data_IF_911154290344
#
_entry.id   IF_911154290344
#
_cell.length_a   1.000
_cell.length_b   1.000
_cell.length_c   1.000
_cell.angle_alpha   90.00
_cell.angle_beta   90.00
_cell.angle_gamma   90.00
#
_symmetry.space_group_name_H-M   'P 1'
#
loop_
_entity.id
_entity.type
_entity.pdbx_description
1 polymer ?
#
# COMPACT_ATOMS: atom_id res chain seq x y z
N UNK A 1 29.55 -13.44 5.86
CA UNK A 1 28.49 -12.85 5.26
C UNK A 1 27.95 -11.31 5.53
N UNK A 2 28.26 -10.35 4.26
CA UNK A 2 27.50 -9.13 4.64
C UNK A 2 25.86 -9.51 3.93
N UNK A 3 24.89 -8.71 4.65
CA UNK A 3 23.47 -8.97 4.70
C UNK A 3 23.19 -8.95 3.13
N UNK A 4 23.67 -8.15 2.67
CA UNK A 4 23.23 -8.06 1.36
C UNK A 4 23.18 -9.37 0.19
N UNK A 5 23.99 -10.36 0.60
CA UNK A 5 24.88 -11.88 0.36
C UNK A 5 23.80 -12.56 0.99
N UNK A 6 23.82 -12.62 2.23
CA UNK A 6 22.97 -13.65 2.91
C UNK A 6 21.58 -13.40 2.52
N UNK A 7 20.74 -12.62 1.96
CA UNK A 7 19.38 -11.86 1.35
C UNK A 7 19.59 -12.77 -0.06
N UNK A 8 20.63 -12.67 -0.99
CA UNK A 8 20.83 -12.50 -2.37
C UNK A 8 20.84 -13.72 -2.26
N UNK A 9 21.56 -14.92 -1.80
CA UNK A 9 21.48 -16.35 -1.73
C UNK A 9 20.10 -17.05 -1.40
N UNK A 10 19.28 -16.20 -0.25
CA UNK A 10 18.19 -16.85 0.29
C UNK A 10 17.16 -16.80 -1.22
N UNK A 11 17.75 -15.60 -1.47
CA UNK A 11 16.59 -14.87 -2.87
C UNK A 11 16.77 -16.12 -4.32
N UNK A 12 17.46 -17.09 -4.35
CA UNK A 12 17.98 -17.43 -5.75
C UNK A 12 16.98 -18.96 -5.66
N UNK A 13 16.27 -19.49 -4.49
CA UNK A 13 15.56 -20.28 -4.68
C UNK A 13 13.90 -20.12 -4.09
N UNK A 14 13.94 -19.00 -3.56
CA UNK A 14 12.71 -18.64 -3.27
C UNK A 14 11.44 -18.00 -4.10
N UNK A 15 10.10 -18.81 -4.28
CA UNK A 15 9.39 -18.25 -5.64
C UNK A 15 9.09 -16.90 -4.54
N UNK A 16 9.34 -16.81 -3.70
CA UNK A 16 8.55 -15.02 -3.29
C UNK A 16 9.09 -13.56 -4.13
N UNK A 17 10.23 -13.57 -5.06
CA UNK A 17 10.67 -12.67 -5.67
C UNK A 17 9.92 -12.63 -7.07
N UNK A 18 9.48 -11.94 -7.24
CA UNK A 18 9.13 -11.60 -8.60
C UNK A 18 10.14 -11.61 -9.98
N UNK A 19 9.77 -12.60 -10.87
CA UNK A 19 10.85 -12.61 -12.56
C UNK A 19 11.68 -11.16 -12.37
N UNK A 20 10.59 -10.39 -12.06
CA UNK A 20 11.17 -8.62 -12.67
C UNK A 20 12.19 -7.91 -12.18
N UNK A 21 12.52 -8.54 -10.26
CA UNK A 21 13.45 -8.30 -9.81
C UNK A 21 14.65 -8.83 -9.52
N UNK A 22 14.43 -10.35 -10.53
CA UNK A 22 15.88 -10.97 -10.45
C UNK A 22 16.55 -10.43 -11.26
N UNK A 23 18.09 -10.53 -11.19
CA UNK A 23 19.39 -9.99 -11.63
C UNK A 23 19.52 -8.65 -11.66
N UNK A 24 18.39 -7.85 -10.86
CA UNK A 24 18.81 -6.31 -10.30
C UNK A 24 19.84 -6.36 -9.13
N UNK A 25 20.17 -5.20 -8.83
CA UNK A 25 20.80 -4.72 -7.81
C UNK A 25 19.78 -3.85 -6.88
N UNK A 26 19.67 -4.41 -5.63
CA UNK A 26 18.59 -4.06 -4.97
C UNK A 26 18.90 -3.61 -3.47
N UNK A 27 18.99 -2.71 -3.08
CA UNK A 27 19.39 -1.81 -1.50
C UNK A 27 18.54 -2.97 -0.61
N UNK A 28 19.20 -2.72 0.43
CA UNK A 28 18.26 -2.93 1.94
C UNK A 28 17.35 -2.27 2.12
N UNK A 29 16.51 -1.27 1.88
CA UNK A 29 15.55 -0.35 1.60
C UNK A 29 15.44 0.10 3.65
N UNK A 30 16.49 0.82 4.21
CA UNK A 30 16.55 0.54 5.39
C UNK A 30 16.20 2.04 6.09
N UNK A 31 14.45 1.83 6.45
CA UNK A 31 13.89 2.93 6.62
C UNK A 31 13.68 2.50 8.39
N UNK A 32 14.46 3.25 9.16
CA UNK A 32 14.77 3.27 10.65
C UNK A 32 12.99 4.11 11.36
N UNK A 33 12.64 3.02 11.97
CA UNK A 33 11.48 3.81 12.96
C UNK A 33 11.82 4.13 13.78
N UNK A 34 10.83 5.52 14.23
CA UNK A 34 11.32 6.05 15.17
C UNK A 34 11.01 5.66 16.63
N UNK A 35 11.42 5.27 17.56
CA UNK A 35 10.89 4.49 18.98
C UNK A 35 9.66 5.59 19.46
N UNK A 36 9.26 6.29 19.45
CA UNK A 36 8.14 7.46 19.67
C UNK A 36 6.91 6.59 18.38
N UNK A 37 6.78 6.38 17.33
CA UNK A 37 5.93 6.11 16.36
C UNK A 37 5.94 4.76 16.46
N UNK A 38 6.84 3.49 16.53
CA UNK A 38 6.43 2.22 17.25
C UNK A 38 6.10 1.73 18.31
N UNK A 39 6.44 2.57 19.49
CA UNK A 39 5.01 2.81 20.51
C UNK A 39 3.36 3.43 20.65
N UNK A 40 3.86 4.58 19.50
CA UNK A 40 2.04 4.63 18.53
C UNK A 40 1.66 3.34 18.53
N UNK A 41 2.46 3.02 17.20
CA UNK A 41 2.16 1.98 16.64
C UNK A 41 1.33 0.64 16.91
N UNK A 42 2.28 0.56 18.10
CA UNK A 42 2.03 -0.81 19.32
C UNK A 42 0.70 -0.99 20.54
N UNK A 43 0.76 0.68 20.83
CA UNK A 43 -0.57 0.81 21.71
C UNK A 43 -1.47 0.76 20.49
N UNK A 44 -1.81 1.65 19.11
CA UNK A 44 -2.84 1.04 18.25
C UNK A 44 -2.98 -0.70 18.01
N UNK A 45 -2.40 -1.51 18.41
CA UNK A 45 -2.53 -2.83 18.05
C UNK A 45 -2.84 -3.47 19.02
N UNK A 46 -2.44 -3.03 20.08
CA UNK A 46 -2.81 -3.56 21.73
C UNK A 46 -4.54 -3.09 21.64
N UNK A 47 -4.61 -2.00 21.38
CA UNK A 47 -6.10 -1.56 21.54
C UNK A 47 -6.83 -2.43 20.50
N UNK A 48 -6.46 -2.74 19.71
CA UNK A 48 -7.12 -3.64 18.64
C UNK A 48 -7.28 -4.80 18.92
N UNK A 49 -6.37 -5.45 19.82
CA UNK A 49 -6.42 -7.02 19.88
C UNK A 49 -6.96 -7.02 21.43
N UNK A 50 -7.48 -6.13 22.25
CA UNK A 50 -7.68 -5.90 23.66
C UNK A 50 -9.23 -5.56 23.10
N UNK A 51 -9.95 -5.36 22.19
CA UNK A 51 -10.95 -5.10 21.56
C UNK A 51 -11.70 -7.05 21.26
N UNK A 52 -10.55 -7.26 20.22
CA UNK A 52 -10.65 -9.00 20.12
C UNK A 52 -10.70 -9.45 20.78
N UNK A 53 -10.45 -9.19 22.16
CA UNK A 53 -10.35 -10.35 23.25
C UNK A 53 -9.05 -11.30 23.33
N UNK A 54 -8.44 -11.03 22.75
CA UNK A 54 -7.31 -11.76 22.64
C UNK A 54 -6.41 -11.49 23.58
N UNK A 55 -5.93 -12.92 24.16
CA UNK A 55 -4.79 -12.71 25.15
C UNK A 55 -3.60 -12.75 24.04
N UNK A 56 -2.61 -11.84 25.18
CA UNK A 56 -1.11 -12.08 23.85
C UNK A 56 -0.09 -12.79 24.77
N UNK A 57 -0.74 -13.40 25.70
CA UNK A 57 -0.07 -14.69 26.08
C UNK A 57 0.39 -15.77 25.37
N UNK A 58 -1.25 -16.07 24.97
CA UNK A 58 -1.20 -17.26 23.85
C UNK A 58 -0.31 -16.84 22.48
N UNK A 59 0.47 -16.14 22.11
CA UNK A 59 1.20 -15.59 21.18
C UNK A 59 2.70 -15.56 21.23
N UNK A 60 3.48 -15.77 20.16
CA UNK A 60 4.47 -15.35 20.01
C UNK A 60 4.73 -14.43 18.72
N UNK A 61 5.55 -13.27 19.32
CA UNK A 61 5.72 -12.41 18.31
C UNK A 61 6.83 -12.39 17.28
N UNK A 62 6.47 -12.39 15.95
CA UNK A 62 7.58 -12.04 15.48
C UNK A 62 7.86 -10.48 14.37
N UNK A 63 8.99 -9.84 15.01
CA UNK A 63 9.48 -9.07 14.49
C UNK A 63 10.34 -9.15 13.17
N UNK A 64 9.83 -9.21 11.95
CA UNK A 64 10.56 -9.23 10.25
C UNK A 64 11.37 -7.69 10.16
N UNK A 65 12.86 -8.12 9.79
CA UNK A 65 13.65 -6.65 9.46
C UNK A 65 13.65 -5.46 10.49
N UNK A 66 14.08 -6.77 11.71
CA UNK A 66 13.72 -6.34 13.04
C UNK A 66 15.05 -4.48 13.47
N UNK A 67 15.64 -4.48 12.61
CA UNK A 67 16.55 -3.25 12.51
C UNK A 67 17.33 -3.07 13.83
N UNK A 68 17.63 -2.01 14.46
CA UNK A 68 17.63 -1.41 15.72
C UNK A 68 16.62 -1.79 15.99
N UNK A 69 15.56 -2.33 16.59
CA UNK A 69 14.71 -2.93 17.39
C UNK A 69 13.58 -2.29 18.16
N UNK A 70 13.57 -1.10 17.82
CA UNK A 70 11.96 -0.01 18.01
C UNK A 70 11.45 -0.54 17.98
N UNK A 71 10.57 -1.92 17.07
CA UNK A 71 9.24 -2.30 17.91
C UNK A 71 9.86 -3.18 18.54
N UNK A 72 11.18 -4.26 18.51
CA UNK A 72 11.40 -5.43 19.43
C UNK A 72 11.49 -5.33 20.90
N UNK A 73 11.87 -3.89 21.56
CA UNK A 73 11.82 -3.57 22.83
C UNK A 73 10.09 -3.32 23.48
N UNK A 74 9.26 -2.89 22.52
CA UNK A 74 8.16 -2.71 22.78
C UNK A 74 7.47 -4.34 23.31
N UNK A 75 7.68 -5.08 22.68
CA UNK A 75 6.79 -6.76 22.82
C UNK A 75 7.18 -6.97 23.86
N UNK A 76 6.09 -8.05 23.79
CA UNK A 76 6.34 -9.49 25.26
C UNK A 76 7.15 -10.16 25.00
N UNK A 77 7.81 -10.69 27.01
CA UNK A 77 8.70 -11.57 26.37
C UNK A 77 8.40 -12.77 25.27
N UNK A 78 8.00 -13.15 25.05
CA UNK A 78 8.17 -14.32 23.74
C UNK A 78 7.32 -13.63 22.43
N UNK A 79 9.06 -13.82 22.21
CA UNK A 79 9.41 -12.81 20.83
C UNK A 79 10.46 -13.34 20.17
N UNK A 80 10.47 -12.99 18.68
CA UNK A 80 11.81 -13.47 17.80
C UNK A 80 11.83 -12.14 16.93
N UNK A 81 13.07 -11.75 16.97
CA UNK A 81 14.03 -10.50 16.11
C UNK A 81 14.39 -11.37 14.97
N UNK A 82 14.03 -10.91 14.04
CA UNK A 82 14.51 -12.08 12.74
C UNK A 82 15.14 -10.63 11.58
N UNK A 83 16.66 -10.93 11.29
CA UNK A 83 16.93 -9.48 10.24
C UNK A 83 18.38 -10.00 9.45
N UNK A 84 18.52 -9.57 8.65
CA UNK A 84 20.00 -10.00 7.29
C UNK A 84 20.93 -9.60 7.87
N UNK A 85 20.82 -8.37 8.33
CA UNK A 85 22.02 -7.84 9.40
C UNK A 85 21.98 -8.16 10.95
N UNK A 86 23.02 -8.68 11.78
CA UNK A 86 23.26 -9.26 13.30
C UNK A 86 22.92 -7.50 14.08
N UNK A 87 22.28 -6.93 13.96
CA UNK A 87 21.76 -5.70 14.77
C UNK A 87 22.02 -6.05 16.45
N UNK A 88 21.21 -7.00 16.65
CA UNK A 88 21.42 -7.41 18.24
C UNK A 88 21.74 -8.98 18.41
N UNK A 89 22.57 -9.16 19.46
CA UNK A 89 22.86 -10.95 19.64
C UNK A 89 21.66 -11.89 19.36
N UNK A 90 20.55 -11.63 20.13
CA UNK A 90 19.57 -12.22 20.16
C UNK A 90 18.70 -12.17 19.16
N UNK A 91 18.79 -11.48 17.68
CA UNK A 91 18.29 -11.76 16.67
C UNK A 91 18.71 -12.59 16.24
N UNK A 92 18.08 -13.37 15.21
CA UNK A 92 18.35 -14.46 14.11
C UNK A 92 18.99 -14.02 12.98
N UNK A 93 19.99 -13.98 12.47
CA UNK A 93 20.38 -13.52 11.13
C UNK A 93 20.08 -14.44 10.02
N UNK A 94 18.85 -14.27 9.27
CA UNK A 94 18.24 -14.71 8.21
C UNK A 94 17.32 -14.02 7.57
N UNK A 95 17.20 -13.96 5.75
CA UNK A 95 16.40 -13.82 5.46
C UNK A 95 14.98 -14.43 5.48
N UNK A 96 14.13 -12.93 5.76
CA UNK A 96 12.61 -13.51 6.33
C UNK A 96 11.84 -14.35 5.76
N UNK A 97 12.01 -13.43 4.26
CA UNK A 97 11.11 -14.47 3.18
C UNK A 97 11.40 -16.08 2.87
N UNK A 98 12.78 -16.32 3.68
CA UNK A 98 12.73 -18.07 3.92
C UNK A 98 12.94 -18.39 5.13
N UNK A 99 12.64 -17.84 6.22
CA UNK A 99 12.74 -18.20 7.29
C UNK A 99 11.12 -19.00 7.66
N UNK A 100 11.37 -19.81 8.65
CA UNK A 100 9.98 -20.61 8.85
C UNK A 100 9.87 -20.59 10.55
N UNK A 101 9.39 -20.79 11.16
CA UNK A 101 8.89 -20.34 12.70
C UNK A 101 9.62 -21.64 13.17
N UNK A 102 10.38 -21.72 14.14
CA UNK A 102 10.95 -23.24 14.27
C UNK A 102 10.00 -24.42 15.17
N UNK A 103 8.79 -23.79 15.58
CA UNK A 103 7.64 -24.48 16.30
C UNK A 103 6.23 -24.25 15.62
N UNK A 104 5.53 -25.02 15.60
CA UNK A 104 3.95 -24.56 15.35
C UNK A 104 3.69 -23.85 17.18
N UNK A 105 2.38 -22.99 16.57
CA UNK A 105 2.50 -21.96 17.76
C UNK A 105 1.37 -20.81 16.79
N UNK A 106 0.93 -19.88 17.73
CA UNK A 106 0.13 -18.51 17.29
C UNK A 106 1.30 -17.78 17.16
N UNK A 107 0.88 -17.33 16.18
CA UNK A 107 2.37 -15.80 15.97
C UNK A 107 1.29 -14.29 15.84
N UNK A 108 1.75 -13.55 16.19
CA UNK A 108 1.29 -12.11 15.84
C UNK A 108 2.87 -11.28 15.23
N UNK A 109 2.39 -11.03 13.89
CA UNK A 109 3.57 -9.75 13.42
C UNK A 109 3.39 -8.89 13.66
N UNK A 110 4.90 -8.07 13.72
CA UNK A 110 4.60 -6.59 13.55
C UNK A 110 5.45 -5.92 13.40
N UNK A 111 6.08 -4.52 13.03
CA UNK A 111 7.16 -3.82 12.63
C UNK A 111 6.83 -3.51 11.69
N UNK A 112 8.41 -2.66 10.63
CA UNK A 112 8.43 -2.44 9.73
C UNK A 112 8.90 -3.28 8.22
N UNK A 113 8.08 -3.88 7.65
CA UNK A 113 9.04 -4.40 6.65
C UNK A 113 9.11 -3.44 5.41
N UNK A 114 11.13 -3.90 4.88
CA UNK A 114 11.43 -2.93 3.89
C UNK A 114 10.21 -2.87 2.76
N UNK A 115 10.53 -1.58 1.79
CA UNK A 115 9.31 -1.55 1.08
C UNK A 115 9.64 -2.05 0.07
N UNK A 116 10.41 -2.17 -1.00
CA UNK A 116 10.61 -2.45 -2.52
C UNK A 116 9.88 -1.27 -3.30
N UNK A 117 10.26 -1.73 -4.31
CA UNK A 117 10.28 -1.02 -5.67
C UNK A 117 8.34 -1.11 -5.86
N UNK A 118 7.90 0.37 -5.51
CA UNK A 118 6.10 0.16 -5.79
C UNK A 118 5.35 -1.15 -5.00
N UNK A 119 6.58 -1.13 -3.39
CA UNK A 119 5.60 -1.70 -2.49
C UNK A 119 5.76 -3.55 -2.48
N UNK A 120 6.54 -3.69 -3.30
CA UNK A 120 6.44 -5.59 -4.01
C UNK A 120 7.62 -6.33 -2.87
N UNK A 121 8.25 -5.60 -1.79
CA UNK A 121 8.87 -6.24 -1.35
C UNK A 121 8.40 -6.72 0.06
N UNK A 122 7.23 -5.23 0.34
CA UNK A 122 6.41 -5.59 2.00
C UNK A 122 5.54 -6.59 1.25
N UNK A 123 4.80 -6.31 0.44
CA UNK A 123 3.83 -7.63 -0.34
C UNK A 123 4.52 -9.02 0.27
N UNK A 124 5.38 -9.35 -0.40
CA UNK A 124 6.56 -10.84 -0.73
C UNK A 124 6.19 -10.76 1.07
N UNK A 125 6.30 -10.13 2.13
CA UNK A 125 7.01 -9.85 3.71
C UNK A 125 5.31 -10.06 4.26
N UNK A 126 4.03 -9.42 3.84
CA UNK A 126 3.11 -9.79 4.35
C UNK A 126 2.24 -10.77 3.59
N UNK A 127 2.43 -11.34 2.49
CA UNK A 127 2.23 -12.74 2.14
C UNK A 127 2.86 -13.98 2.88
N UNK A 128 4.40 -13.78 3.11
CA UNK A 128 4.94 -14.53 4.41
C UNK A 128 4.49 -14.71 5.65
N UNK A 129 4.03 -13.83 5.83
CA UNK A 129 3.27 -13.97 7.70
C UNK A 129 1.93 -14.39 7.42
N UNK A 130 1.11 -14.38 6.37
CA UNK A 130 -0.22 -14.76 6.44
C UNK A 130 -0.11 -16.00 6.78
N UNK A 131 0.74 -17.06 6.07
CA UNK A 131 0.97 -18.27 6.01
C UNK A 131 0.78 -18.70 7.48
N UNK A 132 1.51 -18.02 8.70
CA UNK A 132 1.41 -18.95 10.06
C UNK A 132 1.01 -17.66 11.40
N UNK A 133 0.66 -16.37 10.53
CA UNK A 133 0.15 -15.70 11.96
C UNK A 133 -1.10 -15.39 11.67
N UNK A 134 -1.78 -14.95 12.79
CA UNK A 134 -3.17 -14.43 13.11
C UNK A 134 -3.95 -13.34 12.74
N UNK A 135 -2.44 -12.75 13.33
CA UNK A 135 -2.77 -11.30 13.29
C UNK A 135 -1.44 -10.67 12.89
N UNK A 136 -1.31 -9.07 12.45
CA UNK A 136 -0.37 -8.49 11.99
C UNK A 136 -0.29 -6.95 11.70
N UNK A 137 0.14 -5.98 12.52
CA UNK A 137 0.15 -4.71 12.78
C UNK A 137 1.76 -4.12 12.02
N UNK A 138 1.70 -3.74 10.12
CA UNK A 138 3.13 -3.16 9.42
C UNK A 138 2.90 -1.63 9.48
N UNK A 139 4.04 -1.17 9.55
CA UNK A 139 4.10 -0.09 8.69
C UNK A 139 4.35 -0.36 6.95
N UNK A 140 3.36 0.43 6.30
CA UNK A 140 3.71 0.12 5.18
C UNK A 140 3.47 1.13 4.12
N UNK A 141 3.81 1.05 2.74
CA UNK A 141 4.16 1.52 1.42
C UNK A 141 3.07 2.19 1.44
N UNK A 142 2.91 3.72 0.64
CA UNK A 142 1.54 4.47 0.30
C UNK A 142 0.76 3.46 -0.87
N UNK A 143 1.26 2.58 -1.56
CA UNK A 143 1.17 1.66 -2.56
C UNK A 143 -0.42 0.76 -2.23
N UNK A 144 -0.18 0.23 -0.79
CA UNK A 144 -0.94 -0.38 0.03
C UNK A 144 -2.53 0.67 0.16
N UNK A 145 -2.92 1.73 -0.09
CA UNK A 145 -3.79 2.91 0.01
C UNK A 145 -4.69 2.18 -0.88
N UNK A 146 -4.44 1.87 -2.13
CA UNK A 146 -4.52 2.08 -3.58
C UNK A 146 -5.83 0.59 -3.62
N UNK A 147 -7.05 1.03 -3.91
CA UNK A 147 -7.71 0.04 -4.63
C UNK A 147 -7.53 -0.18 -6.08
N UNK A 148 -6.76 0.36 -6.72
CA UNK A 148 -6.65 0.05 -8.12
C UNK A 148 -6.04 -1.03 -8.14
N UNK A 149 -6.26 -0.92 -10.03
CA UNK A 149 -5.56 -2.41 -10.83
C UNK A 149 -3.96 -2.18 -10.16
N UNK A 150 -3.89 -3.77 -8.99
CA UNK A 150 -2.07 -3.60 -9.18
C UNK A 150 -1.62 -3.75 -7.83
N UNK A 151 -2.98 -3.35 -6.87
CA UNK A 151 -2.65 -2.81 -5.34
C UNK A 151 -2.36 -4.00 -4.87
N UNK A 152 -0.92 -3.86 -4.03
CA UNK A 152 -0.56 -4.40 -3.24
C UNK A 152 -1.44 -5.09 -2.68
N UNK A 153 -2.81 -4.37 -1.31
CA UNK A 153 -3.49 -4.32 -0.31
C UNK A 153 -4.07 -5.66 -0.94
N UNK A 154 -4.76 -5.71 -2.23
CA UNK A 154 -5.37 -6.95 -3.12
C UNK A 154 -5.11 -7.81 -3.55
N UNK A 155 -3.48 -7.76 -3.24
CA UNK A 155 -2.82 -9.31 -3.29
C UNK A 155 -2.32 -10.24 -1.74
N UNK A 156 -2.83 -9.36 -0.80
CA UNK A 156 -2.43 -10.02 0.79
C UNK A 156 -3.11 -11.23 0.21
N UNK A 157 -2.98 -12.49 0.28
CA UNK A 157 -3.66 -14.11 0.57
C UNK A 157 -3.60 -14.25 1.84
N UNK A 158 -4.79 -14.48 2.40
CA UNK A 158 -4.62 -15.52 3.55
C UNK A 158 -5.54 -14.29 4.85
N UNK A 159 -5.19 -13.05 4.42
CA UNK A 159 -5.36 -12.04 5.53
C UNK A 159 -6.42 -11.03 4.95
N UNK A 160 -6.96 -10.30 6.10
CA UNK A 160 -7.97 -9.11 5.75
C UNK A 160 -7.62 -7.80 6.26
N UNK A 161 -7.86 -7.07 5.38
CA UNK A 161 -7.04 -5.38 6.10
C UNK A 161 -8.32 -5.32 7.02
N UNK A 162 -8.18 -5.27 8.60
CA UNK A 162 -8.98 -4.29 9.44
C UNK A 162 -9.04 -2.70 9.83
N UNK A 163 -7.78 -2.13 9.69
CA UNK A 163 -7.20 -1.22 10.06
C UNK A 163 -6.40 -0.07 9.22
N UNK A 164 -6.37 0.65 8.54
CA UNK A 164 -5.48 1.60 7.88
C UNK A 164 -5.39 3.01 8.41
N UNK A 165 -4.47 3.62 8.63
CA UNK A 165 -4.02 4.76 9.05
C UNK A 165 -3.08 5.64 8.01
N UNK A 166 -3.23 6.99 7.58
CA UNK A 166 -1.95 7.44 7.61
C UNK A 166 -0.76 8.00 8.80
N UNK A 167 0.15 7.71 8.67
CA UNK A 167 1.20 7.89 9.80
C UNK A 167 1.44 9.68 9.35
N UNK A 168 2.50 10.33 10.33
CA UNK A 168 2.88 11.93 10.14
C UNK A 168 4.10 11.66 9.32
N UNK A 169 4.04 12.66 9.07
CA UNK A 169 5.85 12.92 8.21
C UNK A 169 7.12 12.72 9.20
N UNK A 170 8.03 12.51 8.57
CA UNK A 170 9.58 12.35 9.12
C UNK A 170 9.33 11.11 10.27
N UNK A 171 8.52 10.18 9.93
CA UNK A 171 8.69 9.46 11.27
C UNK A 171 9.76 8.23 10.97
N UNK A 172 10.82 8.11 10.09
CA UNK A 172 12.17 7.45 9.47
C UNK A 172 12.83 8.20 9.55
N UNK A 173 14.15 7.71 9.92
CA UNK A 173 15.57 8.03 9.99
C UNK A 173 16.63 7.13 9.11
N UNK A 174 17.28 7.75 8.64
CA UNK A 174 18.38 6.95 7.65
C UNK A 174 19.23 6.29 8.55
N UNK A 175 20.21 4.98 8.26
CA UNK A 175 21.35 5.01 8.97
C UNK A 175 22.50 5.82 9.44
N UNK A 176 22.52 7.51 8.71
CA UNK A 176 23.67 8.39 8.70
C UNK A 176 22.64 9.10 10.18
N UNK A 177 21.15 8.93 10.89
CA UNK A 177 20.79 10.09 11.40
C UNK A 177 20.21 10.81 10.95
N UNK A 178 19.91 10.40 9.18
CA UNK A 178 18.63 11.80 8.75
C UNK A 178 17.44 11.98 8.76
N UNK A 179 16.59 12.72 8.55
CA UNK A 179 15.48 12.46 8.70
C UNK A 179 14.79 12.23 7.60
N UNK A 180 14.24 10.83 6.55
CA UNK A 180 13.66 10.40 5.57
C UNK A 180 12.27 11.28 5.54
N UNK A 181 12.15 11.74 4.42
CA UNK A 181 10.78 12.57 4.09
C UNK A 181 9.49 11.13 3.09
N UNK A 182 9.13 10.31 3.67
CA UNK A 182 8.81 8.87 3.45
C UNK A 182 7.13 8.80 3.56
N UNK A 183 5.91 8.98 2.58
CA UNK A 183 4.85 8.96 3.54
C UNK A 183 4.55 7.28 4.20
N UNK A 184 4.13 6.66 4.58
CA UNK A 184 3.69 5.45 5.25
C UNK A 184 2.76 5.42 5.81
N UNK A 185 1.98 4.03 5.60
CA UNK A 185 0.72 3.38 6.06
C UNK A 185 0.70 2.98 7.75
N UNK A 186 -0.13 3.15 8.58
CA UNK A 186 -0.27 1.69 9.40
C UNK A 186 -1.09 0.97 8.93
N UNK A 187 -0.97 -0.13 9.28
CA UNK A 187 -2.51 -0.93 9.19
C UNK A 187 -1.84 -2.04 9.84
N UNK A 188 -3.48 -2.80 10.19
CA UNK A 188 -3.67 -3.88 11.46
C UNK A 188 -4.70 -4.74 10.04
N UNK A 189 -3.88 -6.00 10.38
CA UNK A 189 -4.85 -7.22 9.69
C UNK A 189 -5.07 -8.28 10.39
N UNK A 190 -5.65 -9.11 10.30
CA UNK A 190 -6.42 -10.09 10.76
C UNK A 190 -6.50 -11.41 9.79
N UNK A 191 -6.18 -13.06 10.14
CA UNK A 191 -5.86 -13.98 9.09
C UNK A 191 -7.81 -13.96 8.76
N UNK A 192 -8.03 -14.16 7.47
CA UNK A 192 -9.01 -14.28 6.22
C UNK A 192 -9.29 -14.01 5.42
N UNK A 193 -10.10 -13.93 4.74
CA UNK A 193 -10.49 -12.93 3.27
C UNK A 193 -10.53 -11.92 3.44
N UNK A 194 -10.21 -11.12 2.02
CA UNK A 194 -10.66 -9.55 1.94
C UNK A 194 -11.88 -9.79 1.60
N UNK A 195 -12.75 -8.93 1.87
CA UNK A 195 -13.94 -8.47 1.53
C UNK A 195 -14.15 -8.29 -0.20
N UNK A 196 -14.78 -8.60 -0.84
CA UNK A 196 -15.32 -8.30 -1.99
C UNK A 196 -15.41 -7.06 -3.02
N UNK A 197 -14.50 -7.20 -4.31
CA UNK A 197 -14.52 -5.40 -4.69
C UNK A 197 -15.84 -4.96 -4.70
N UNK A 198 -16.26 -3.85 -5.09
CA UNK A 198 -17.27 -2.99 -5.10
C UNK A 198 -17.57 -3.64 -6.75
N UNK A 199 -18.58 -3.59 -7.43
CA UNK A 199 -18.83 -4.08 -8.56
C UNK A 199 -18.87 -2.38 -9.79
N UNK A 200 -17.77 -1.97 -10.17
CA UNK A 200 -17.23 -1.09 -10.77
C UNK A 200 -18.30 -1.21 -12.17
N UNK A 201 -18.52 -2.31 -12.27
CA UNK A 201 -18.77 -2.47 -13.91
C UNK A 201 -20.31 -2.19 -14.18
N UNK A 202 -21.09 -1.68 -13.11
CA UNK A 202 -22.08 -0.65 -13.29
C UNK A 202 -22.30 0.30 -14.04
N UNK A 203 -20.92 1.31 -13.63
CA UNK A 203 -20.52 2.49 -14.33
C UNK A 203 -19.90 2.29 -15.78
N UNK A 204 -20.21 1.01 -16.49
CA UNK A 204 -19.85 1.07 -17.79
C UNK A 204 -21.20 0.89 -18.63
N UNK A 205 -22.38 1.19 -18.07
CA UNK A 205 -23.48 1.52 -18.67
C UNK A 205 -23.67 3.05 -18.85
N UNK A 206 -23.04 4.17 -17.72
CA UNK A 206 -23.08 5.31 -17.88
C UNK A 206 -21.71 6.15 -18.70
N UNK A 207 -20.70 5.51 -18.18
CA UNK A 207 -19.63 6.06 -18.46
C UNK A 207 -18.59 5.70 -19.31
N UNK A 208 -17.89 5.81 -20.48
CA UNK A 208 -16.59 5.29 -20.80
C UNK A 208 -15.16 6.00 -20.09
N UNK A 209 -14.49 5.23 -19.53
CA UNK A 209 -13.29 5.64 -19.02
C UNK A 209 -11.89 5.27 -20.19
N UNK A 210 -11.26 6.63 -20.47
CA UNK A 210 -10.15 6.29 -21.02
C UNK A 210 -8.76 7.18 -20.43
N UNK A 211 -7.44 6.09 -20.60
CA UNK A 211 -6.58 7.28 -20.22
C UNK A 211 -5.74 8.25 -21.76
N UNK A 212 -5.44 9.47 -21.01
CA UNK A 212 -5.40 10.32 -22.81
C UNK A 212 -3.56 10.79 -21.92
N UNK A 213 -2.39 10.64 -22.80
CA UNK A 213 -1.36 10.83 -21.93
C UNK A 213 -0.27 10.81 -23.73
N UNK A 214 -0.11 12.13 -22.84
CA UNK A 214 1.10 12.80 -24.45
C UNK A 214 2.48 12.09 -24.33
N UNK A 215 2.60 11.33 -23.74
CA UNK A 215 3.71 10.45 -23.66
C UNK A 215 3.90 9.63 -24.77
N UNK A 216 4.97 9.51 -25.74
CA UNK A 216 5.13 8.82 -27.32
C UNK A 216 4.37 7.26 -26.84
N UNK A 217 4.82 6.71 -25.54
CA UNK A 217 4.76 5.03 -25.19
C UNK A 217 3.41 4.94 -25.03
N UNK A 218 2.40 5.98 -24.58
CA UNK A 218 1.27 5.81 -24.46
C UNK A 218 -0.30 6.31 -25.28
N UNK A 219 -0.28 6.76 -26.89
CA UNK A 219 -0.88 7.34 -27.79
C UNK A 219 -1.68 6.59 -27.45
N UNK A 220 -2.66 5.62 -27.26
CA UNK A 220 -3.66 4.66 -27.46
C UNK A 220 -4.66 5.43 -27.38
N UNK A 221 -4.87 6.46 -26.26
CA UNK A 221 -5.98 7.40 -25.72
C UNK A 221 -6.12 8.43 -26.56
N UNK A 222 -4.99 9.04 -27.30
CA UNK A 222 -5.29 10.19 -28.27
C UNK A 222 -6.10 9.91 -29.07
N UNK A 223 -6.24 8.81 -29.65
CA UNK A 223 -7.14 8.70 -30.49
C UNK A 223 -8.58 9.14 -30.26
N UNK A 224 -9.13 9.10 -29.12
CA UNK A 224 -10.42 9.15 -28.65
C UNK A 224 -10.67 10.49 -28.19
N UNK A 225 -9.66 11.37 -28.14
CA UNK A 225 -10.04 12.72 -27.11
C UNK A 225 -11.05 13.41 -27.99
N UNK A 226 -11.41 13.43 -29.46
CA UNK A 226 -12.33 14.11 -30.04
C UNK A 226 -13.83 13.31 -29.70
N UNK A 227 -13.93 12.40 -28.88
CA UNK A 227 -15.18 11.30 -28.67
C UNK A 227 -15.54 11.74 -27.26
N UNK A 228 -14.21 12.36 -26.34
CA UNK A 228 -15.00 12.71 -24.70
C UNK A 228 -15.91 13.97 -24.48
N UNK A 229 -16.49 13.97 -23.80
CA UNK A 229 -17.51 14.88 -23.41
C UNK A 229 -16.39 15.60 -22.36
N UNK A 230 -15.72 15.30 -21.43
CA UNK A 230 -14.83 15.55 -20.52
C UNK A 230 -13.46 15.42 -20.03
N UNK A 231 -12.66 15.59 -19.61
CA UNK A 231 -11.35 14.88 -19.01
C UNK A 231 -11.38 15.38 -17.56
N UNK A 232 -10.69 14.73 -17.12
CA UNK A 232 -9.86 15.16 -15.61
C UNK A 232 -8.36 14.61 -15.74
N UNK A 233 -7.68 15.89 -14.91
CA UNK A 233 -6.21 15.73 -14.28
C UNK A 233 -6.23 14.70 -13.58
N UNK A 234 -5.26 13.49 -13.63
CA UNK A 234 -4.92 12.43 -13.21
C UNK A 234 -4.04 12.70 -11.49
N UNK A 235 -3.01 13.27 -11.82
CA UNK A 235 -2.29 14.29 -10.70
C UNK A 235 -2.04 15.28 -10.53
N UNK A 236 -1.84 15.78 -8.87
CA UNK A 236 -2.41 17.01 -8.92
C UNK A 236 -1.33 17.28 -7.51
N UNK A 237 -1.06 18.18 -6.79
CA UNK A 237 -0.76 18.97 -6.16
C UNK A 237 -1.26 19.84 -5.36
N UNK A 238 -1.81 20.32 -3.90
CA UNK A 238 -2.86 21.00 -3.63
C UNK A 238 -4.25 20.94 -3.97
N UNK A 239 -4.61 22.20 -4.29
CA UNK A 239 -6.08 22.23 -4.57
C UNK A 239 -6.85 20.51 -5.85
N UNK A 240 -7.63 20.33 -5.61
CA UNK A 240 -8.26 19.05 -6.63
C UNK A 240 -8.79 19.49 -8.00
N UNK A 241 -8.56 18.56 -8.88
CA UNK A 241 -8.90 19.54 -10.20
C UNK A 241 -10.07 19.48 -10.76
N UNK A 242 -10.20 20.27 -11.30
CA UNK A 242 -11.95 20.15 -12.14
C UNK A 242 -11.82 19.78 -12.95
N UNK A 243 -12.84 19.51 -13.66
CA UNK A 243 -13.70 18.92 -15.55
C UNK A 243 -12.94 20.30 -16.16
N UNK A 244 -12.61 19.50 -17.01
CA UNK A 244 -11.68 20.63 -18.09
C UNK A 244 -12.87 20.02 -19.42
N UNK A 245 -12.76 20.99 -20.19
CA UNK A 245 -13.64 20.46 -21.85
C UNK A 245 -12.54 20.23 -22.84
N UNK A 246 -11.49 20.31 -22.81
CA UNK A 246 -10.53 20.40 -23.48
C UNK A 246 -9.08 19.53 -22.83
N UNK A 247 -8.43 18.56 -23.36
CA UNK A 247 -7.07 17.47 -23.25
C UNK A 247 -6.30 18.76 -23.10
N UNK A 248 -6.06 19.80 -23.62
CA UNK A 248 -4.91 20.88 -23.81
C UNK A 248 -4.82 21.68 -22.43
N UNK A 249 -6.17 21.44 -21.46
CA UNK A 249 -6.15 22.21 -20.30
C UNK A 249 -5.45 21.16 -19.01
N UNK A 250 -5.46 19.46 -19.22
CA UNK A 250 -5.34 19.01 -18.62
C UNK A 250 -3.40 19.17 -18.40
N UNK A 251 -2.99 19.25 -16.99
CA UNK A 251 -1.80 19.63 -16.84
C UNK A 251 -0.99 18.53 -16.81
N UNK A 252 0.29 18.35 -16.39
CA UNK A 252 1.32 17.47 -16.64
C UNK A 252 1.01 16.13 -17.90
N UNK A 253 0.60 16.63 -18.86
CA UNK A 253 0.02 15.66 -19.69
C UNK A 253 -0.62 14.63 -19.77
N UNK A 254 -1.00 14.12 -18.83
CA UNK A 254 -1.40 12.95 -18.15
C UNK A 254 -3.20 13.24 -17.41
N UNK A 255 -4.23 12.60 -18.02
CA UNK A 255 -5.61 12.60 -17.28
C UNK A 255 -6.54 11.48 -18.14
N UNK A 256 -7.61 11.34 -17.60
CA UNK A 256 -8.67 10.66 -18.47
C UNK A 256 -9.58 11.55 -18.92
N UNK A 257 -10.08 10.90 -20.00
CA UNK A 257 -10.77 11.02 -21.31
C UNK A 257 -12.34 10.49 -20.63
N UNK A 258 -13.63 11.35 -20.65
CA UNK A 258 -14.60 10.69 -19.97
C UNK A 258 -15.64 10.47 -21.00
N UNK A 259 -16.13 9.64 -21.88
CA UNK A 259 -17.85 9.79 -22.30
C UNK A 259 -18.83 9.29 -21.77
N UNK A 260 -19.91 10.05 -21.76
CA UNK A 260 -21.15 9.97 -21.30
C UNK A 260 -21.88 9.39 -22.32
N UNK A 261 -22.51 7.96 -21.93
CA UNK A 261 -23.64 7.73 -22.85
C UNK A 261 -25.11 7.69 -22.07
N UNK A 262 -25.22 7.56 -20.91
CA UNK A 262 -26.56 8.18 -20.28
C UNK A 262 -26.66 9.15 -18.93
N UNK A 263 -27.45 9.43 -18.78
CA UNK A 263 -27.56 10.81 -17.62
C UNK A 263 -26.93 11.65 -17.82
N UNK A 264 -26.23 12.38 -18.75
CA UNK A 264 -25.33 13.10 -18.85
C UNK A 264 -25.17 14.41 -18.47
N UNK A 265 -26.31 14.53 -18.27
CA UNK A 265 -26.34 15.80 -17.21
C UNK A 265 -26.13 16.04 -15.83
N UNK A 266 -27.01 14.66 -15.36
CA UNK A 266 -26.57 13.76 -14.28
C UNK A 266 -25.36 13.60 -13.57
N UNK A 267 -24.66 12.83 -14.55
CA UNK A 267 -23.41 12.72 -14.41
C UNK A 267 -22.28 13.84 -14.78
N UNK A 268 -22.32 14.76 -15.09
CA UNK A 268 -21.83 15.87 -15.29
C UNK A 268 -21.33 16.70 -14.16
N UNK A 269 -23.26 17.00 -13.59
CA UNK A 269 -23.34 17.57 -11.99
C UNK A 269 -22.61 16.74 -11.27
N UNK A 270 -22.69 15.38 -11.07
CA UNK A 270 -21.86 14.60 -9.70
C UNK A 270 -20.49 15.16 -10.09
N UNK A 271 -20.09 14.49 -11.47
CA UNK A 271 -18.54 15.05 -11.56
C UNK A 271 -17.68 16.37 -11.00
N UNK A 272 -18.49 17.50 -11.63
CA UNK A 272 -18.27 18.30 -11.25
C UNK A 272 -18.32 18.91 -9.47
N UNK A 273 -19.27 18.72 -9.20
CA UNK A 273 -19.26 18.59 -7.31
C UNK A 273 -18.63 17.94 -6.28
N UNK A 274 -17.73 16.79 -6.79
CA UNK A 274 -16.52 15.85 -6.19
C UNK A 274 -15.68 16.12 -5.55
N UNK A 275 -15.53 16.11 -4.37
CA UNK A 275 -14.27 16.59 -3.67
C UNK A 275 -13.59 15.41 -4.18
N UNK A 276 -12.31 15.92 -5.38
CA UNK A 276 -11.26 14.58 -5.49
C UNK A 276 -10.57 14.23 -4.80
N UNK A 277 -10.04 15.00 -3.88
CA UNK A 277 -9.25 14.65 -2.20
C UNK A 277 -9.83 13.62 -1.52
N UNK A 278 -11.24 13.19 -1.62
CA UNK A 278 -11.87 12.03 -1.20
C UNK A 278 -11.33 10.90 -2.04
N UNK A 279 -11.80 11.02 -3.40
CA UNK A 279 -11.71 10.11 -4.44
C UNK A 279 -10.10 10.32 -5.06
N UNK A 280 -8.99 9.85 -4.39
CA UNK A 280 -7.85 9.67 -5.06
C UNK A 280 -6.85 9.47 -4.04
N UNK A 281 -5.75 8.35 -4.24
CA UNK A 281 -4.76 7.94 -3.31
C UNK A 281 -3.85 9.46 -3.44
N UNK A 282 -2.82 9.08 -2.03
CA UNK A 282 -1.79 10.48 -2.12
C UNK A 282 -0.38 9.27 -1.88
N UNK A 283 0.61 9.95 -2.53
CA UNK A 283 1.71 8.86 -2.95
C UNK A 283 2.56 9.53 -1.90
N UNK A 284 3.89 8.86 -1.82
CA UNK A 284 5.13 8.90 -0.99
C UNK A 284 5.51 10.25 -0.98
N UNK A 285 5.61 11.52 -2.01
CA UNK A 285 5.91 12.47 -2.32
C UNK A 285 4.73 13.42 -2.23
N UNK A 286 3.99 13.25 -1.46
CA UNK A 286 2.60 13.98 -1.34
C UNK A 286 1.73 14.70 -2.95
N UNK A 287 1.84 13.74 -3.26
CA UNK A 287 1.15 14.40 -4.99
C UNK A 287 -0.15 13.34 -4.55
N UNK A 288 -0.90 13.73 -5.28
CA UNK A 288 -2.36 12.99 -5.35
C UNK A 288 -2.30 12.05 -6.72
N UNK A 289 -3.36 11.27 -6.91
CA UNK A 289 -3.30 10.65 -7.96
C UNK A 289 -5.14 9.90 -7.87
N UNK A 290 -5.82 10.72 -8.84
CA UNK A 290 -6.77 10.19 -9.51
C UNK A 290 -6.87 8.92 -9.93
N UNK A 291 -7.84 7.50 -10.00
CA UNK A 291 -7.61 7.03 -11.08
C UNK A 291 -8.87 6.57 -11.66
N UNK A 292 -9.16 5.41 -12.85
CA UNK A 292 -10.50 5.44 -13.14
C UNK A 292 -11.03 5.05 -12.53
N UNK A 293 -10.20 4.10 -11.37
CA UNK A 293 -11.35 2.84 -9.82
C UNK A 293 -11.84 4.20 -8.78
N UNK A 294 -11.27 5.51 -8.95
CA UNK A 294 -11.88 6.80 -8.39
C UNK A 294 -12.98 6.99 -9.16
N UNK A 295 -12.87 7.58 -9.96
CA UNK A 295 -14.11 7.96 -10.84
C UNK A 295 -15.45 7.55 -10.90
N UNK A 296 -15.14 5.87 -11.24
CA UNK A 296 -16.43 4.69 -10.82
C UNK A 296 -16.94 4.34 -9.19
N UNK A 297 -16.04 4.72 -8.63
CA UNK A 297 -16.56 4.62 -7.04
C UNK A 297 -17.19 5.59 -7.03
N UNK A 298 -16.68 7.14 -7.63
CA UNK A 298 -17.24 8.46 -6.86
C UNK A 298 -18.77 8.39 -7.49
N UNK A 299 -18.85 7.69 -8.73
CA UNK A 299 -20.22 7.45 -9.67
C UNK A 299 -20.78 6.89 -8.82
N UNK A 300 -20.81 5.30 -8.48
CA UNK A 300 -21.25 4.15 -7.77
C UNK A 300 -21.81 5.12 -6.34
N UNK A 301 -21.28 5.35 -5.53
CA UNK A 301 -21.80 6.52 -4.67
C UNK A 301 -22.54 7.03 -4.34
N UNK A 302 -22.78 7.83 -5.60
CA UNK A 302 -23.72 8.64 -5.90
C UNK A 302 -25.22 8.13 -6.85
N UNK A 303 -24.80 6.86 -7.02
CA UNK A 303 -25.90 5.65 -7.89
C UNK A 303 -27.38 6.69 -7.46
N UNK A 304 -27.62 6.24 -6.19
CA UNK A 304 -29.39 6.92 -6.03
C UNK A 304 -29.73 7.84 -6.63
N UNK A 305 -28.31 9.20 -7.10
CA UNK A 305 -29.11 10.01 -7.91
C UNK A 305 -30.01 9.91 -9.24
N UNK A 306 -29.42 9.02 -10.31
CA UNK A 306 -29.31 8.27 -11.66
C UNK A 306 -29.84 7.06 -11.32
N UNK A 307 -30.53 6.44 -10.56
CA UNK A 307 -31.38 4.63 -10.50
C UNK A 307 -32.33 5.24 -10.64
#
# INVERSE_FOLDING_TARGET
>A
MNATMIRNKAWELTHRIPDWVRGREIGLDQYNTLPEMADYCWFSFQKFLQKKKVSLADFTFVEPSAGTGAFFDLLPQKKIGIDVEQFRPEYIQHDFLTWEPPRKGRFIAIGNPPFGYRGWLALSFMNKIAEFCDYAGFILPMSFQSDGKGSPKHRVEGMRLVHSERLPHDIFISPNGETMNINALWQIWEKGMMPPKPDLSVCDEFVDLFTVDLRKERLCGMKKIQDCNTFIQRTYFGDHPVLVRSFSEVRYGCGYGIIFKKHQKMIHSILKNINWNEYSNLAAHNCRHISMYHIKMALLDHSHLYA
#
